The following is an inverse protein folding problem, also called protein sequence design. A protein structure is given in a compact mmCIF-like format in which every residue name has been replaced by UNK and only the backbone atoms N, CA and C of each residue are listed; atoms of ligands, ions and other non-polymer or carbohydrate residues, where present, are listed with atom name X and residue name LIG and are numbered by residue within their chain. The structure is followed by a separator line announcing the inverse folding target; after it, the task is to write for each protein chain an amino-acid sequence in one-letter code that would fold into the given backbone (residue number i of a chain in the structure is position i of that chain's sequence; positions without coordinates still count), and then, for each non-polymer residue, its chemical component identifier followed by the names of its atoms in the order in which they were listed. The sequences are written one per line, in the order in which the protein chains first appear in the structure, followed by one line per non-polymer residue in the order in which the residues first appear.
data_IF_436033091049
#
_entry.id   IF_436033091049
#
_cell.length_a   1.000
_cell.length_b   1.000
_cell.length_c   1.000
_cell.angle_alpha   90.00
_cell.angle_beta   90.00
_cell.angle_gamma   90.00
#
_symmetry.space_group_name_H-M   'P 1'
#
loop_
_entity.id
_entity.type
_entity.pdbx_description
1 polymer ?
#
# COMPACT_ATOMS: atom_id res chain seq x y z
N UNK A 1 -15.23 -18.33 62.24
CA UNK A 1 -15.06 -17.13 61.40
C UNK A 1 -15.96 -16.20 61.63
N UNK A 2 -16.05 -14.88 62.36
CA UNK A 2 -17.03 -14.41 62.56
C UNK A 2 -17.27 -13.05 61.81
N UNK A 3 -18.08 -13.10 60.61
CA UNK A 3 -18.54 -12.20 59.49
C UNK A 3 -19.53 -10.87 60.64
N UNK A 4 -18.60 -9.91 60.71
CA UNK A 4 -19.37 -8.69 61.01
C UNK A 4 -20.47 -8.68 59.81
N UNK A 5 -22.12 -8.71 59.92
CA UNK A 5 -22.40 -8.57 58.96
C UNK A 5 -22.79 -6.71 59.44
N UNK A 6 -23.10 -5.93 58.54
CA UNK A 6 -23.63 -4.79 57.73
C UNK A 6 -23.95 -3.86 59.31
N UNK A 7 -23.14 -2.99 59.20
CA UNK A 7 -22.50 -1.61 59.72
C UNK A 7 -24.05 -0.90 59.03
N UNK A 8 -25.46 -0.72 59.76
CA UNK A 8 -26.03 0.65 59.38
C UNK A 8 -25.91 1.66 58.82
N UNK A 9 -25.35 2.31 57.60
CA UNK A 9 -25.30 3.25 57.40
C UNK A 9 -26.65 4.09 57.12
N UNK A 10 -26.85 5.08 58.30
CA UNK A 10 -27.81 5.99 58.30
C UNK A 10 -27.96 6.92 57.01
N UNK A 11 -29.12 6.96 56.16
CA UNK A 11 -29.55 7.81 54.89
C UNK A 11 -28.95 8.68 55.07
N UNK A 12 -28.70 9.81 56.11
CA UNK A 12 -28.12 10.99 55.93
C UNK A 12 -26.70 10.92 55.89
N UNK A 13 -26.10 9.71 55.96
CA UNK A 13 -24.70 9.79 55.68
C UNK A 13 -24.04 10.01 53.89
N UNK A 14 -25.28 9.71 53.11
CA UNK A 14 -25.46 10.08 51.73
C UNK A 14 -25.34 11.00 51.14
N UNK A 15 -26.40 12.01 52.04
CA UNK A 15 -26.24 13.66 51.63
C UNK A 15 -25.07 14.47 52.00
N UNK A 16 -24.10 14.03 52.20
CA UNK A 16 -22.86 14.68 52.84
C UNK A 16 -21.93 15.26 51.41
N UNK A 17 -22.19 16.95 51.33
CA UNK A 17 -21.32 17.15 50.52
C UNK A 17 -20.22 16.81 49.73
N UNK A 18 -20.44 16.50 48.97
CA UNK A 18 -18.56 16.07 48.05
C UNK A 18 -17.50 16.85 48.41
N UNK A 19 -16.75 17.01 49.27
CA UNK A 19 -15.18 17.59 49.46
C UNK A 19 -14.57 18.01 47.80
N UNK A 20 -14.25 19.31 47.47
CA UNK A 20 -13.46 19.31 45.67
C UNK A 20 -12.13 18.65 46.29
N UNK A 21 -12.08 17.16 45.15
CA UNK A 21 -10.98 16.40 45.37
C UNK A 21 -11.21 15.07 46.07
N UNK A 22 -12.52 14.70 46.56
CA UNK A 22 -12.89 12.90 46.34
C UNK A 22 -13.12 12.59 45.27
N UNK A 23 -12.10 13.11 44.28
CA UNK A 23 -12.31 11.95 42.87
C UNK A 23 -11.25 10.65 42.91
N UNK A 24 -12.08 9.85 43.14
CA UNK A 24 -11.57 8.15 43.47
C UNK A 24 -10.46 7.93 41.71
N UNK A 25 -10.52 8.62 40.65
CA UNK A 25 -10.03 8.09 39.96
C UNK A 25 -8.48 9.22 39.37
N UNK A 26 -7.44 8.43 39.71
CA UNK A 26 -6.24 9.27 39.36
C UNK A 26 -6.11 9.89 38.04
N UNK A 27 -5.88 11.05 37.99
CA UNK A 27 -5.46 12.04 36.79
C UNK A 27 -4.84 11.25 36.01
N UNK A 28 -5.80 10.82 34.72
CA UNK A 28 -4.80 9.73 33.78
C UNK A 28 -3.51 11.12 32.56
N UNK A 29 -2.64 10.76 32.44
CA UNK A 29 -1.46 11.13 31.93
C UNK A 29 -2.27 11.35 30.57
N UNK A 30 -2.03 12.32 29.96
CA UNK A 30 -2.55 12.62 28.81
C UNK A 30 -1.96 11.50 27.85
N UNK A 31 -2.95 10.48 27.64
CA UNK A 31 -2.36 9.53 26.67
C UNK A 31 -1.88 10.61 24.92
N UNK A 32 -0.85 10.28 24.93
CA UNK A 32 -0.36 11.06 23.51
C UNK A 32 -1.18 10.24 22.30
N UNK A 33 -2.29 11.08 22.12
CA UNK A 33 -2.86 10.09 20.38
C UNK A 33 -1.75 9.17 19.50
N UNK A 34 -2.60 7.95 19.29
CA UNK A 34 -1.45 6.92 18.16
C UNK A 34 -1.67 7.69 17.02
N UNK A 35 -0.58 7.52 16.36
CA UNK A 35 -0.37 8.25 15.22
C UNK A 35 -1.43 7.56 14.10
N UNK A 36 -1.77 8.40 13.14
CA UNK A 36 -3.09 8.08 12.29
C UNK A 36 -2.59 7.61 11.15
N UNK A 37 -3.07 6.23 11.34
CA UNK A 37 -2.64 5.01 10.28
C UNK A 37 -3.47 5.66 9.15
N UNK A 38 -2.82 5.56 7.69
CA UNK A 38 -3.51 5.54 6.81
C UNK A 38 -3.74 4.51 6.29
N UNK A 39 -5.75 5.86 5.56
CA UNK A 39 -6.65 4.37 5.31
C UNK A 39 -6.17 3.83 3.81
N UNK A 40 -5.65 2.57 4.04
CA UNK A 40 -5.23 1.42 2.60
C UNK A 40 -6.86 0.87 2.28
N UNK A 41 -7.55 1.44 1.84
CA UNK A 41 -8.56 0.82 1.72
C UNK A 41 -8.25 0.42 0.39
N UNK A 42 -8.14 -0.58 -0.06
CA UNK A 42 -7.87 -1.21 -1.30
C UNK A 42 -9.03 -0.98 -2.53
N UNK A 43 -10.08 -0.57 -1.88
CA UNK A 43 -11.47 -0.32 -3.10
C UNK A 43 -11.24 0.78 -3.54
N UNK A 44 -10.37 1.77 -2.94
CA UNK A 44 -10.21 2.83 -3.35
C UNK A 44 -9.63 3.16 -4.80
N UNK A 45 -10.03 3.37 -5.76
CA UNK A 45 -10.17 3.41 -7.21
C UNK A 45 -8.69 4.78 -7.29
N UNK A 46 -7.95 4.64 -8.28
CA UNK A 46 -6.85 6.04 -8.00
C UNK A 46 -8.06 6.88 -8.90
N UNK A 47 -7.74 7.98 -8.14
CA UNK A 47 -8.77 9.33 -8.37
C UNK A 47 -7.87 9.57 -10.30
N UNK A 48 -8.94 9.69 -10.96
CA UNK A 48 -9.27 9.66 -12.54
C UNK A 48 -8.46 10.84 -12.65
N UNK A 49 -8.49 11.85 -12.23
CA UNK A 49 -8.34 13.46 -12.27
C UNK A 49 -6.58 13.87 -11.99
N UNK A 50 -5.69 12.50 -11.32
CA UNK A 50 -4.89 12.54 -10.90
C UNK A 50 -3.76 12.25 -11.96
N UNK A 51 -3.12 13.14 -12.61
CA UNK A 51 -1.95 13.01 -13.43
C UNK A 51 -1.29 11.66 -13.07
N UNK A 52 -0.48 10.77 -13.40
CA UNK A 52 0.16 9.88 -13.36
C UNK A 52 1.48 10.07 -13.33
N UNK A 53 2.40 10.07 -12.03
CA UNK A 53 3.74 10.12 -12.01
C UNK A 53 4.26 9.39 -12.92
N UNK A 54 5.35 9.67 -13.40
CA UNK A 54 6.26 9.10 -14.37
C UNK A 54 7.42 8.07 -13.14
N UNK A 55 7.02 6.96 -14.06
CA UNK A 55 7.97 5.67 -13.47
C UNK A 55 9.62 5.83 -13.30
N UNK A 56 9.95 6.13 -12.09
CA UNK A 56 11.30 5.89 -12.18
C UNK A 56 12.05 5.04 -11.95
N UNK A 57 11.99 3.54 -13.09
CA UNK A 57 12.59 2.30 -12.50
C UNK A 57 12.85 2.02 -13.92
N UNK A 58 13.62 0.56 -13.65
CA UNK A 58 13.74 -0.05 -15.25
C UNK A 58 12.98 -0.50 -15.42
N UNK A 59 12.75 -0.80 -16.95
CA UNK A 59 11.18 -1.28 -18.06
C UNK A 59 11.59 -2.10 -17.92
N UNK A 60 10.62 -3.25 -16.91
CA UNK A 60 10.53 -4.28 -16.78
C UNK A 60 9.72 -5.11 -18.17
N UNK A 61 9.10 -4.46 -18.84
CA UNK A 61 8.54 -4.88 -20.15
C UNK A 61 9.51 -6.21 -20.82
N UNK A 62 8.97 -7.45 -21.12
CA UNK A 62 9.84 -8.08 -22.25
C UNK A 62 9.99 -7.44 -23.03
N UNK A 63 11.59 -6.88 -23.67
CA UNK A 63 11.87 -6.47 -24.98
C UNK A 63 11.57 -8.03 -25.76
N UNK A 64 10.36 -7.76 -26.80
CA UNK A 64 10.02 -8.63 -27.90
C UNK A 64 11.56 -8.72 -28.55
N UNK A 65 12.46 -9.52 -28.55
CA UNK A 65 13.49 -9.73 -28.95
C UNK A 65 12.76 -10.74 -30.05
N UNK A 66 12.07 -10.16 -31.65
CA UNK A 66 12.40 -11.06 -32.39
C UNK A 66 13.61 -11.74 -32.94
N UNK A 67 13.57 -12.89 -32.56
CA UNK A 67 14.88 -13.91 -33.23
C UNK A 67 14.11 -13.24 -34.74
N UNK A 68 14.72 -12.65 -34.90
CA UNK A 68 14.93 -12.98 -36.38
C UNK A 68 15.53 -14.23 -37.19
N UNK A 69 14.08 -14.44 -37.79
CA UNK A 69 14.37 -15.86 -39.20
C UNK A 69 15.00 -15.07 -40.01
N UNK A 70 16.17 -15.22 -39.94
CA UNK A 70 17.10 -14.84 -41.30
C UNK A 70 16.61 -16.11 -42.36
N UNK A 71 15.50 -15.87 -42.85
CA UNK A 71 15.08 -16.28 -44.01
C UNK A 71 17.00 -17.32 -44.82
N UNK A 72 16.85 -18.50 -44.55
CA UNK A 72 17.87 -19.47 -45.07
C UNK A 72 17.82 -19.36 -46.34
N UNK A 73 18.72 -19.04 -47.47
CA UNK A 73 18.86 -19.60 -48.80
C UNK A 73 18.77 -21.02 -49.19
N UNK A 74 17.96 -21.76 -49.15
CA UNK A 74 18.11 -23.56 -49.26
C UNK A 74 18.83 -23.99 -50.21
N UNK A 75 19.81 -23.52 -51.03
CA UNK A 75 21.01 -23.82 -52.01
C UNK A 75 22.07 -23.78 -51.26
N UNK A 76 22.71 -22.24 -50.52
CA UNK A 76 24.04 -21.87 -49.61
C UNK A 76 23.23 -22.02 -48.19
N UNK A 77 22.79 -22.18 -47.89
CA UNK A 77 22.18 -22.24 -46.32
C UNK A 77 22.98 -20.67 -45.33
N UNK A 78 22.90 -20.09 -46.37
CA UNK A 78 23.57 -18.45 -45.93
C UNK A 78 22.22 -17.97 -45.71
N UNK A 79 22.52 -16.54 -44.79
CA UNK A 79 21.04 -15.59 -44.79
C UNK A 79 20.76 -14.77 -45.58
N UNK A 80 19.60 -14.95 -46.03
CA UNK A 80 19.12 -14.36 -47.56
C UNK A 80 18.92 -12.87 -47.50
N UNK A 81 19.16 -12.21 -48.13
CA UNK A 81 19.56 -10.44 -48.23
C UNK A 81 18.24 -10.26 -48.00
N UNK A 82 17.92 -9.33 -46.75
CA UNK A 82 16.36 -8.80 -46.30
C UNK A 82 15.65 -7.66 -47.34
N UNK A 83 14.78 -8.20 -48.27
CA UNK A 83 14.13 -7.13 -48.99
C UNK A 83 13.17 -6.21 -48.08
N UNK A 84 12.92 -4.77 -48.52
CA UNK A 84 11.64 -4.39 -47.71
C UNK A 84 10.93 -4.78 -48.91
N UNK A 85 9.11 -4.42 -48.93
CA UNK A 85 8.08 -4.51 -49.52
C UNK A 85 7.89 -3.99 -50.58
N UNK A 86 9.21 -2.68 -51.45
CA UNK A 86 9.79 -2.24 -52.14
C UNK A 86 10.16 -2.88 -53.27
N UNK A 87 10.90 -4.01 -52.55
CA UNK A 87 12.42 -4.59 -53.33
C UNK A 87 13.59 -4.17 -53.30
N UNK A 88 13.98 -3.41 -52.09
CA UNK A 88 15.21 -2.73 -52.04
C UNK A 88 15.84 -3.56 -50.60
N UNK A 89 17.23 -3.59 -50.98
CA UNK A 89 18.09 -4.46 -50.10
C UNK A 89 17.69 -3.57 -48.49
N UNK A 90 18.09 -4.50 -47.79
CA UNK A 90 18.29 -3.80 -46.27
C UNK A 90 19.47 -3.81 -45.41
N UNK A 91 20.14 -2.64 -45.09
CA UNK A 91 21.43 -2.86 -44.39
C UNK A 91 20.96 -3.41 -42.74
N UNK A 92 21.29 -4.89 -42.98
CA UNK A 92 21.18 -5.37 -41.92
C UNK A 92 22.70 -5.24 -40.45
N UNK A 93 23.17 -4.70 -41.01
CA UNK A 93 24.38 -3.99 -40.31
C UNK A 93 24.26 -3.33 -38.72
N UNK A 94 23.63 -4.49 -37.88
CA UNK A 94 23.59 -3.44 -36.27
C UNK A 94 24.51 -4.16 -35.22
#
# INVERSE_FOLDING_TARGET
MDIYRNTYQPVAALDRPRREGDNRTPPSDEAKAPPSQANTDRRRQPDRRRRQEPFDGPDQRQRKTRRRPLLLDPKTAESAPLEDRRGRLLDAKA
#
